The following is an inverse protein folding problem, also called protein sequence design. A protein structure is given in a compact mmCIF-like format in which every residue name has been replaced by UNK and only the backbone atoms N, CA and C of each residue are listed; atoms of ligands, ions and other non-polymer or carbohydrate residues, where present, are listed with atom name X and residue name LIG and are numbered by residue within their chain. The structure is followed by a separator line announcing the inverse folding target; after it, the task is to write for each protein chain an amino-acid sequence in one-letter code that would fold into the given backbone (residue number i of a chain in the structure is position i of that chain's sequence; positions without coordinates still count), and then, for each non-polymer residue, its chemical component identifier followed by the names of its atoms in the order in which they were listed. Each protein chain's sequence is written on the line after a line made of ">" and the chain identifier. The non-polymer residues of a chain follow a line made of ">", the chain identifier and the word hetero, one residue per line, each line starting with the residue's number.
data_IF_293278504140
#
_entry.id   IF_293278504140
#
_cell.length_a   1.000
_cell.length_b   1.000
_cell.length_c   1.000
_cell.angle_alpha   90.00
_cell.angle_beta   90.00
_cell.angle_gamma   90.00
#
_symmetry.space_group_name_H-M   'P 1'
#
loop_
_entity.id
_entity.type
_entity.pdbx_description
1 polymer ?
#
# COMPACT_ATOMS: atom_id res chain seq x y z
N UNK A 1 16.06 9.43 -0.01
CA UNK A 1 15.32 9.83 1.02
C UNK A 1 14.33 9.15 1.27
N UNK A 2 13.83 8.22 2.58
CA UNK A 2 13.24 6.95 2.99
C UNK A 2 11.97 7.59 2.79
N UNK A 3 11.45 8.36 3.18
CA UNK A 3 9.83 8.69 3.23
C UNK A 3 9.03 8.64 2.40
N UNK A 4 9.59 8.39 1.11
CA UNK A 4 8.59 8.25 0.00
C UNK A 4 8.05 7.03 -0.56
N UNK A 5 9.09 6.14 0.57
CA UNK A 5 8.10 4.64 0.60
C UNK A 5 6.85 4.31 1.39
N UNK A 6 7.04 4.83 2.00
CA UNK A 6 5.49 4.85 3.00
C UNK A 6 4.41 5.35 2.28
N UNK A 7 4.98 6.66 1.75
CA UNK A 7 3.58 7.49 1.05
C UNK A 7 3.50 6.46 0.13
N UNK A 8 4.32 5.86 -0.90
CA UNK A 8 3.76 5.28 -2.29
C UNK A 8 3.32 3.97 -1.47
N UNK A 9 3.58 3.40 -0.57
CA UNK A 9 2.51 2.26 0.13
C UNK A 9 0.96 3.15 0.38
N UNK A 10 0.49 3.96 0.68
CA UNK A 10 -0.44 4.43 1.24
C UNK A 10 -1.47 4.99 -0.13
N UNK A 11 -0.94 5.45 -0.93
CA UNK A 11 -1.28 5.55 -2.46
C UNK A 11 -1.55 4.81 -3.67
N UNK A 12 -0.61 3.40 -3.38
CA UNK A 12 -0.72 1.84 -3.95
C UNK A 12 -2.34 1.69 -3.26
N UNK A 13 -2.15 1.65 -1.78
CA UNK A 13 -2.96 0.76 -0.91
C UNK A 13 -4.52 1.50 -1.41
N UNK A 14 -4.73 3.22 -1.26
CA UNK A 14 -5.71 4.03 -1.26
C UNK A 14 -6.66 3.93 -2.84
N UNK A 15 -5.80 3.51 -3.98
CA UNK A 15 -5.55 3.65 -5.38
C UNK A 15 -6.32 1.90 -5.67
N UNK A 16 -6.31 1.32 -4.64
CA UNK A 16 -7.01 -0.48 -5.29
C UNK A 16 -6.09 -1.16 -6.27
N UNK A 17 -4.74 -0.20 -6.60
CA UNK A 17 -4.07 -0.89 -7.56
C UNK A 17 -3.76 -2.73 -6.42
N UNK A 18 -3.50 -2.58 -5.49
CA UNK A 18 -2.94 -3.76 -4.95
C UNK A 18 -4.12 -4.25 -4.22
N UNK A 19 -4.53 -5.77 -4.08
CA UNK A 19 -5.31 -6.82 -3.20
C UNK A 19 -4.72 -6.81 -2.19
N UNK A 20 -3.43 -7.01 -1.52
CA UNK A 20 -2.81 -7.35 -0.77
C UNK A 20 -1.73 -6.87 -0.49
N UNK A 21 -1.25 -6.76 0.79
CA UNK A 21 0.42 -6.00 1.14
C UNK A 21 1.02 -7.11 0.67
N UNK A 22 1.35 -8.31 0.08
CA UNK A 22 1.95 -8.57 -0.60
C UNK A 22 2.36 -8.24 -2.07
N UNK A 23 1.49 -7.96 -2.28
CA UNK A 23 1.35 -7.04 -4.01
C UNK A 23 1.53 -5.87 -4.09
N UNK A 24 1.46 -4.87 -2.70
CA UNK A 24 2.01 -3.57 -2.80
C UNK A 24 3.60 -4.07 -2.92
N UNK A 25 3.90 -4.86 -1.45
CA UNK A 25 5.23 -4.99 -1.32
C UNK A 25 6.09 -5.30 -2.83
N UNK A 26 5.60 -6.04 -3.81
CA UNK A 26 5.87 -5.98 -4.65
C UNK A 26 5.91 -5.06 -5.92
N UNK A 27 4.97 -4.12 -5.70
CA UNK A 27 4.60 -2.72 -6.33
C UNK A 27 5.66 -2.25 -6.25
N UNK A 28 6.18 -1.77 -4.87
CA UNK A 28 7.38 -0.61 -4.42
C UNK A 28 8.53 -1.57 -5.15
N UNK A 29 8.68 -2.96 -5.17
CA UNK A 29 10.04 -3.71 -5.67
C UNK A 29 10.51 -3.10 -7.16
N UNK A 30 9.31 -3.08 -7.89
CA UNK A 30 9.25 -2.99 -9.30
C UNK A 30 9.58 -1.39 -9.87
N UNK A 31 9.01 -0.69 -8.68
CA UNK A 31 9.27 0.98 -8.98
C UNK A 31 11.09 1.25 -8.25
N UNK A 32 11.74 0.00 -8.26
CA UNK A 32 12.96 0.58 -7.77
C UNK A 32 13.26 0.52 -6.30
N UNK A 33 12.49 0.65 -5.19
CA UNK A 33 12.46 0.89 -4.05
C UNK A 33 13.37 -0.28 -3.79
N UNK A 34 14.54 -0.36 -2.54
CA UNK A 34 15.12 -1.11 -2.19
C UNK A 34 14.53 -1.93 -1.57
N UNK A 35 14.72 -3.21 -0.92
CA UNK A 35 14.00 -3.92 -0.01
C UNK A 35 14.38 -3.19 1.24
N UNK A 36 15.91 -3.31 1.46
CA UNK A 36 16.15 -2.56 2.78
C UNK A 36 15.11 -1.11 3.66
N UNK A 37 14.46 -0.65 2.49
CA UNK A 37 13.81 0.63 2.82
C UNK A 37 12.40 0.09 2.74
N UNK A 38 11.62 -0.93 1.88
CA UNK A 38 10.57 -1.54 1.85
C UNK A 38 10.35 -2.50 3.34
N UNK A 39 10.85 -3.06 3.88
CA UNK A 39 10.63 -4.17 5.19
C UNK A 39 10.68 -2.82 6.06
N UNK A 40 11.77 -2.64 6.77
CA UNK A 40 11.73 -1.44 7.92
C UNK A 40 10.28 -0.60 8.05
N UNK A 41 10.15 -0.33 6.83
CA UNK A 41 9.36 1.17 7.17
C UNK A 41 7.61 0.07 6.60
N UNK A 42 7.73 -0.92 6.33
CA UNK A 42 6.23 -1.88 6.33
C UNK A 42 5.94 -3.34 7.08
N UNK A 43 7.46 -3.30 8.09
CA UNK A 43 7.49 -4.83 8.94
C UNK A 43 6.37 -4.13 10.12
N UNK A 44 5.91 -2.77 10.57
CA UNK A 44 5.23 -2.36 11.92
C UNK A 44 4.20 -2.78 11.69
N UNK A 45 3.96 -3.32 12.96
CA UNK A 45 2.06 -3.97 13.21
C UNK A 45 0.85 -3.12 12.87
N UNK A 46 1.50 -1.92 13.10
CA UNK A 46 0.49 -0.40 13.14
C UNK A 46 0.29 -0.32 11.40
N UNK A 47 1.70 0.03 10.66
CA UNK A 47 1.63 0.59 9.28
C UNK A 47 0.95 -0.95 8.92
N UNK A 48 0.88 -1.49 8.86
CA UNK A 48 0.59 -2.81 8.49
C UNK A 48 -1.03 -3.36 8.31
N UNK A 49 -1.44 -3.22 9.79
CA UNK A 49 -3.23 -2.86 9.89
C UNK A 49 -3.46 -2.01 9.18
N UNK A 50 -3.01 -0.72 8.79
CA UNK A 50 -3.78 1.06 8.12
C UNK A 50 -3.73 0.33 6.52
N UNK A 51 -2.86 0.09 6.42
CA UNK A 51 -2.51 -0.45 4.47
C UNK A 51 -3.77 -1.44 4.31
N UNK A 52 -4.04 -2.70 5.16
CA UNK A 52 -4.73 -3.75 5.44
C UNK A 52 -5.58 -3.11 5.00
N UNK A 53 -6.27 -1.77 5.83
CA UNK A 53 -7.61 -1.09 5.92
C UNK A 53 -7.94 -0.79 4.93
N UNK A 54 -6.70 0.12 4.23
CA UNK A 54 -7.04 0.67 3.14
C UNK A 54 -6.92 0.08 1.82
N UNK A 55 -6.31 -0.87 1.84
CA UNK A 55 -6.82 -2.20 0.88
C UNK A 55 -8.06 -2.35 0.50
N UNK A 56 -9.00 -2.92 1.90
CA UNK A 56 -10.12 -3.58 1.99
C UNK A 56 -10.82 -2.72 1.49
N UNK A 57 -11.00 -1.13 2.20
CA UNK A 57 -11.74 0.08 1.98
C UNK A 57 -11.88 0.56 0.40
N UNK A 58 -10.64 0.32 0.01
CA UNK A 58 -10.15 0.66 -2.05
C UNK A 58 -10.96 -0.87 -2.40
N UNK A 59 -11.29 -1.81 -1.90
CA UNK A 59 -11.75 -2.89 -2.96
C UNK A 59 -13.05 -3.21 -2.57
N UNK A 60 -13.22 -2.84 -1.25
CA UNK A 60 -14.50 -2.57 -1.57
C UNK A 60 -15.48 -1.62 -1.67
N UNK A 61 -14.30 -0.21 -2.18
CA UNK A 61 -15.23 0.83 -2.73
C UNK A 61 -15.54 0.71 -3.99
N UNK A 62 -14.05 -0.53 -4.75
CA UNK A 62 -14.13 -0.89 -6.16
C UNK A 62 -15.44 -0.87 -6.76
N UNK A 63 -16.06 -1.83 -5.77
CA UNK A 63 -17.78 -2.36 -5.95
C UNK A 63 -19.08 -1.21 -5.86
N UNK A 64 -19.04 0.19 -6.02
CA UNK A 64 -19.77 1.16 -5.23
C UNK A 64 -19.32 2.26 -6.17
N UNK A 65 -19.71 2.61 -7.14
CA UNK A 65 -19.71 4.14 -7.88
C UNK A 65 -19.29 4.89 -6.74
N UNK A 66 -18.89 6.07 -7.85
CA UNK A 66 -18.58 7.64 -7.11
C UNK A 66 -19.72 7.82 -7.50
N UNK A 67 -20.72 8.71 -6.55
CA UNK A 67 -21.51 9.51 -6.76
C UNK A 67 -21.21 10.55 -5.51
N UNK A 68 -20.26 11.89 -5.45
CA UNK A 68 -20.35 13.08 -4.80
C UNK A 68 -20.01 14.16 -5.48
#
# INVERSE_FOLDING_TARGET
>A
MPQHVIVRAFDLARSGSCASLPALRAQLRLERYANNEVEPHLAGPLIQRQLKKLIEEANGQSSLGHPA
#
